data_IF_970882135291
#
_entry.id   IF_970882135291
#
_cell.length_a   1.000
_cell.length_b   1.000
_cell.length_c   1.000
_cell.angle_alpha   90.00
_cell.angle_beta   90.00
_cell.angle_gamma   90.00
#
_symmetry.space_group_name_H-M   'P 1'
#
loop_
_entity.id
_entity.type
_entity.pdbx_description
1 polymer ?
#
# COMPACT_ATOMS: atom_id res chain seq x y z
N UNK A 1 -23.41 19.26 -10.43
CA UNK A 1 -23.42 20.41 -9.50
C UNK A 1 -22.31 19.50 -8.56
N UNK A 2 -21.08 20.07 -8.05
CA UNK A 2 -20.60 19.27 -7.05
C UNK A 2 -21.00 20.52 -5.98
N UNK A 3 -22.09 19.89 -4.65
CA UNK A 3 -22.02 20.36 -4.01
C UNK A 3 -21.10 20.16 -2.21
N UNK A 4 -19.84 21.02 -2.11
CA UNK A 4 -19.04 21.27 -0.65
C UNK A 4 -19.86 21.91 -0.09
N UNK A 5 -21.06 20.78 1.37
CA UNK A 5 -21.10 21.46 1.85
C UNK A 5 -20.04 21.43 3.19
N UNK A 6 -19.42 22.59 3.71
CA UNK A 6 -18.94 23.11 4.79
C UNK A 6 -20.07 23.58 5.60
N UNK A 7 -20.29 23.04 6.78
CA UNK A 7 -21.08 23.48 7.80
C UNK A 7 -20.72 23.31 9.39
N UNK A 8 -20.17 24.24 9.81
CA UNK A 8 -20.67 23.88 11.87
C UNK A 8 -21.55 24.64 12.01
N UNK A 9 -23.03 23.76 11.45
CA UNK A 9 -24.01 23.95 12.09
C UNK A 9 -24.66 22.75 12.07
N UNK A 10 -25.43 22.44 12.86
CA UNK A 10 -26.54 21.29 13.20
C UNK A 10 -27.60 21.36 12.05
N UNK A 11 -26.95 20.25 10.57
CA UNK A 11 -27.63 20.50 9.39
C UNK A 11 -28.32 19.28 9.75
N UNK A 12 -29.93 19.57 9.57
CA UNK A 12 -30.90 18.15 9.53
C UNK A 12 -30.10 18.57 7.57
N UNK A 13 -30.23 16.90 7.16
CA UNK A 13 -29.84 16.59 6.14
C UNK A 13 -31.33 15.83 5.77
N UNK A 14 -32.29 16.57 4.75
CA UNK A 14 -33.84 16.10 4.24
C UNK A 14 -32.95 15.41 2.76
N UNK A 15 -32.13 14.44 2.69
CA UNK A 15 -31.77 14.01 0.80
C UNK A 15 -32.56 13.89 -0.04
N UNK A 16 -34.02 14.77 0.06
CA UNK A 16 -34.26 14.14 -1.85
C UNK A 16 -33.46 14.59 -2.82
N UNK A 17 -32.92 14.02 -3.57
CA UNK A 17 -31.91 14.53 -4.31
C UNK A 17 -31.91 13.04 -5.70
N UNK A 18 -32.67 13.34 -6.46
CA UNK A 18 -32.81 12.23 -7.67
C UNK A 18 -31.75 12.45 -7.82
N UNK A 19 -30.49 13.82 -8.69
CA UNK A 19 -29.41 14.21 -9.76
C UNK A 19 -28.50 13.74 -8.85
N UNK A 20 -28.19 13.86 -7.72
CA UNK A 20 -26.58 13.94 -7.29
C UNK A 20 -25.96 12.54 -7.76
N UNK A 21 -24.62 12.78 -8.40
CA UNK A 21 -24.10 11.53 -8.72
C UNK A 21 -22.99 11.47 -7.84
N UNK A 22 -22.27 12.53 -7.37
CA UNK A 22 -21.21 13.01 -6.62
C UNK A 22 -21.43 13.76 -5.24
N UNK A 23 -21.25 13.18 -4.03
CA UNK A 23 -21.13 13.79 -2.78
C UNK A 23 -19.99 13.95 -1.86
N UNK A 24 -19.51 14.80 -1.28
CA UNK A 24 -18.27 15.07 -0.52
C UNK A 24 -19.11 15.16 0.68
N UNK A 25 -18.24 14.98 1.77
CA UNK A 25 -18.74 15.25 3.21
C UNK A 25 -17.91 15.43 4.02
N UNK A 26 -17.31 16.55 5.01
CA UNK A 26 -16.45 16.79 5.83
C UNK A 26 -16.87 17.26 7.05
N UNK A 27 -16.84 16.52 8.18
CA UNK A 27 -17.20 16.51 9.48
C UNK A 27 -18.93 16.98 9.73
N UNK A 28 -19.64 16.27 9.02
CA UNK A 28 -20.65 15.78 9.31
C UNK A 28 -21.38 14.56 10.03
N UNK A 29 -22.40 14.66 11.17
CA UNK A 29 -23.08 13.88 11.85
C UNK A 29 -23.97 13.01 10.65
N UNK A 30 -24.15 12.12 11.10
CA UNK A 30 -25.46 11.05 10.39
C UNK A 30 -25.85 10.45 11.10
N UNK A 31 -27.19 10.55 11.26
CA UNK A 31 -28.11 10.15 12.38
C UNK A 31 -28.93 9.18 11.86
N UNK A 32 -29.00 8.13 12.95
CA UNK A 32 -29.57 6.71 12.05
C UNK A 32 -31.39 6.86 11.93
N UNK A 33 -31.48 7.76 12.44
CA UNK A 33 -33.27 8.01 12.17
C UNK A 33 -33.37 8.24 10.79
N UNK A 34 -32.18 8.74 10.07
CA UNK A 34 -32.19 9.34 8.74
C UNK A 34 -32.51 8.50 7.23
N UNK A 35 -33.80 8.76 6.87
CA UNK A 35 -33.67 7.84 5.23
C UNK A 35 -32.94 8.39 4.46
N UNK A 36 -31.97 7.25 3.98
CA UNK A 36 -30.86 8.19 2.57
C UNK A 36 -31.63 7.54 1.20
N UNK A 37 -32.03 8.73 1.00
CA UNK A 37 -32.54 8.14 -0.81
C UNK A 37 -31.45 9.04 -2.02
N UNK A 38 -30.65 8.41 -2.27
CA UNK A 38 -29.26 8.96 -3.04
C UNK A 38 -29.42 7.81 -4.07
N UNK A 39 -30.69 7.74 -5.34
CA UNK A 39 -30.43 7.45 -5.74
C UNK A 39 -29.79 7.49 -7.52
N UNK A 40 -29.23 8.37 -7.60
CA UNK A 40 -28.30 8.35 -8.43
C UNK A 40 -26.89 8.93 -8.35
N UNK A 41 -26.73 8.74 -6.62
CA UNK A 41 -25.11 8.74 -6.26
C UNK A 41 -24.44 7.32 -6.95
N UNK A 42 -23.28 7.97 -7.42
CA UNK A 42 -21.85 7.10 -8.06
C UNK A 42 -20.84 7.07 -6.78
N UNK A 43 -20.30 8.33 -6.63
CA UNK A 43 -19.62 8.33 -5.80
C UNK A 43 -19.72 9.44 -4.40
N UNK A 44 -19.13 8.58 -3.43
CA UNK A 44 -19.48 9.11 -2.09
C UNK A 44 -18.49 9.28 -1.16
N UNK A 45 -17.65 10.26 -0.64
CA UNK A 45 -16.92 10.65 -0.07
C UNK A 45 -17.12 10.92 1.39
N UNK A 46 -16.63 10.35 2.67
CA UNK A 46 -17.22 10.83 3.70
C UNK A 46 -15.99 11.45 4.28
N UNK A 47 -15.60 12.31 4.92
CA UNK A 47 -14.39 12.60 5.76
C UNK A 47 -14.93 13.31 7.54
N UNK A 48 -14.01 12.84 8.26
CA UNK A 48 -14.21 12.88 9.90
C UNK A 48 -15.67 12.80 10.27
N UNK A 49 -16.17 11.61 10.15
CA UNK A 49 -17.43 11.91 10.89
C UNK A 49 -17.40 10.30 11.70
N UNK A 50 -18.70 10.25 12.64
CA UNK A 50 -18.96 9.05 14.06
C UNK A 50 -20.07 8.38 12.72
N UNK A 51 -19.53 6.96 12.88
CA UNK A 51 -20.63 6.10 12.27
C UNK A 51 -21.01 5.33 13.22
N UNK A 52 -21.96 4.83 13.28
CA UNK A 52 -22.58 3.38 13.81
C UNK A 52 -22.88 2.21 12.34
N UNK A 53 -23.01 1.15 12.59
CA UNK A 53 -23.21 -0.09 11.16
C UNK A 53 -24.70 0.00 11.07
N UNK A 54 -25.11 0.73 11.83
CA UNK A 54 -26.52 1.00 11.23
C UNK A 54 -26.68 1.71 10.38
N UNK A 55 -26.17 3.18 10.90
CA UNK A 55 -26.09 4.16 9.56
C UNK A 55 -25.45 4.27 8.18
N UNK A 56 -24.00 3.37 8.37
CA UNK A 56 -23.57 2.73 7.24
C UNK A 56 -24.09 1.77 6.27
N UNK A 57 -24.94 0.56 7.22
CA UNK A 57 -26.12 -0.04 6.29
C UNK A 57 -27.15 0.93 5.75
N UNK A 58 -27.56 2.01 6.03
CA UNK A 58 -28.75 2.84 5.86
C UNK A 58 -28.17 3.78 4.46
N UNK A 59 -27.16 3.95 4.55
CA UNK A 59 -26.11 5.00 3.57
C UNK A 59 -26.11 3.59 2.46
N UNK A 60 -25.19 2.80 2.29
CA UNK A 60 -25.12 1.96 1.32
C UNK A 60 -26.14 1.39 0.78
N UNK A 61 -27.57 1.27 1.47
CA UNK A 61 -28.80 1.05 0.91
C UNK A 61 -29.37 1.85 -0.10
N UNK A 62 -29.32 3.16 0.60
CA UNK A 62 -29.90 4.29 0.15
C UNK A 62 -29.58 4.32 -1.25
N UNK A 63 -28.21 4.19 -1.18
CA UNK A 63 -27.19 4.37 -2.51
C UNK A 63 -26.94 3.46 -3.81
N UNK A 64 -27.89 3.03 -4.45
CA UNK A 64 -27.85 1.40 -5.12
C UNK A 64 -27.37 1.54 -6.35
N UNK A 65 -26.93 2.73 -6.54
CA UNK A 65 -26.03 2.79 -7.92
C UNK A 65 -24.66 3.49 -7.58
N UNK A 66 -24.01 2.98 -5.95
CA UNK A 66 -22.27 3.43 -5.82
C UNK A 66 -21.36 2.84 -6.11
N UNK A 67 -20.33 3.75 -6.86
CA UNK A 67 -19.89 2.93 -8.02
C UNK A 67 -17.98 3.16 -7.10
N UNK A 68 -18.21 4.35 -5.85
CA UNK A 68 -16.74 4.37 -5.20
C UNK A 68 -17.51 5.16 -3.44
N UNK A 69 -16.23 4.61 -3.16
CA UNK A 69 -16.64 4.87 -1.77
C UNK A 69 -15.38 5.14 -1.38
N UNK A 70 -15.53 6.34 -0.39
CA UNK A 70 -13.94 6.47 0.33
C UNK A 70 -14.35 7.28 1.78
N UNK A 71 -13.84 6.93 2.48
CA UNK A 71 -14.37 7.01 4.11
C UNK A 71 -12.65 7.53 4.83
N UNK A 72 -12.71 8.49 5.30
CA UNK A 72 -11.19 8.83 5.84
C UNK A 72 -11.79 9.96 7.13
N UNK A 73 -10.58 9.35 8.42
CA UNK A 73 -11.30 9.67 9.59
C UNK A 73 -12.16 9.07 10.25
N UNK A 74 -13.11 8.21 9.43
CA UNK A 74 -14.36 7.54 9.78
C UNK A 74 -13.95 7.21 11.51
N UNK A 75 -14.84 7.01 12.45
CA UNK A 75 -15.11 5.84 13.54
C UNK A 75 -16.61 5.19 13.80
N UNK A 76 -16.72 4.06 14.38
CA UNK A 76 -17.36 3.53 14.82
C UNK A 76 -18.14 2.74 13.68
N UNK A 77 -17.09 2.57 12.87
CA UNK A 77 -17.75 1.36 11.76
C UNK A 77 -16.98 0.02 11.77
N UNK A 78 -17.19 -0.73 12.33
CA UNK A 78 -16.82 -2.56 12.26
C UNK A 78 -17.37 -3.07 11.28
N UNK A 79 -18.55 -3.46 9.93
CA UNK A 79 -18.45 -3.84 9.36
C UNK A 79 -18.99 -3.24 8.11
N UNK A 80 -18.30 -3.45 6.99
CA UNK A 80 -18.69 -3.24 5.54
C UNK A 80 -19.63 -4.11 4.76
N UNK A 81 -20.72 -4.34 4.72
CA UNK A 81 -21.37 -5.12 3.98
C UNK A 81 -21.51 -4.72 2.11
N UNK A 82 -20.81 -4.64 1.56
CA UNK A 82 -21.50 -3.93 0.28
C UNK A 82 -21.09 -4.94 -0.88
N UNK A 83 -22.68 -5.99 -0.54
CA UNK A 83 -23.00 -6.49 -2.02
C UNK A 83 -23.09 -6.24 -3.28
N UNK A 84 -23.39 -4.76 -3.64
CA UNK A 84 -23.61 -4.35 -4.52
C UNK A 84 -22.62 -4.65 -5.74
N UNK A 85 -23.00 -5.09 -7.22
CA UNK A 85 -22.21 -5.37 -8.16
C UNK A 85 -21.73 -4.19 -9.10
N UNK A 86 -22.17 -2.67 -8.75
CA UNK A 86 -21.63 -1.44 -8.95
C UNK A 86 -20.49 -0.96 -8.23
N UNK A 87 -20.46 -1.19 -7.02
CA UNK A 87 -19.50 -0.71 -6.36
C UNK A 87 -17.85 -1.54 -6.34
N UNK A 88 -17.07 -0.43 -7.29
CA UNK A 88 -15.66 -1.02 -7.66
C UNK A 88 -14.59 -0.27 -7.13
N UNK A 89 -14.56 0.59 -5.87
CA UNK A 89 -13.63 0.98 -5.63
C UNK A 89 -14.05 1.57 -4.26
N UNK A 90 -13.04 1.06 -3.01
CA UNK A 90 -13.27 1.32 -1.58
C UNK A 90 -12.04 1.80 -1.45
N UNK A 91 -11.71 2.94 -0.86
CA UNK A 91 -10.93 3.86 -0.30
C UNK A 91 -11.50 3.90 0.94
N UNK A 92 -10.30 3.59 2.41
CA UNK A 92 -10.14 3.79 3.71
C UNK A 92 -9.00 4.12 4.13
N UNK A 93 -8.71 5.64 4.61
CA UNK A 93 -7.80 6.36 4.72
C UNK A 93 -8.05 6.82 6.28
N UNK A 94 -7.29 6.29 7.62
CA UNK A 94 -7.15 6.97 8.77
C UNK A 94 -8.48 6.15 9.51
N UNK A 95 -8.62 4.77 9.64
CA UNK A 95 -9.76 5.25 10.90
C UNK A 95 -9.20 4.43 12.33
N UNK A 96 -9.86 5.17 13.43
CA UNK A 96 -9.49 5.42 14.81
C UNK A 96 -10.92 5.31 15.09
N UNK A 97 -10.63 3.50 16.15
CA UNK A 97 -12.12 3.79 17.05
C UNK A 97 -10.88 3.96 18.41
N UNK A 98 -11.85 4.85 18.82
CA UNK A 98 -11.61 6.28 19.57
C UNK A 98 -12.08 5.36 21.42
N UNK A 99 -13.27 4.61 20.78
CA UNK A 99 -13.65 3.51 22.52
C UNK A 99 -12.54 3.13 23.03
N UNK A 100 -11.96 3.64 24.42
CA UNK A 100 -11.01 2.77 24.49
C UNK A 100 -11.33 1.36 25.33
N UNK A 101 -11.70 0.63 24.43
CA UNK A 101 -11.83 -0.91 24.94
C UNK A 101 -11.41 -1.55 23.78
N UNK A 102 -10.27 -2.45 24.35
CA UNK A 102 -10.04 -4.32 24.25
C UNK A 102 -9.06 -4.12 22.44
N UNK A 103 -7.88 -5.14 23.22
CA UNK A 103 -7.12 -4.82 22.13
C UNK A 103 -7.08 -5.43 20.17
N UNK A 104 -8.67 -5.87 19.92
CA UNK A 104 -9.14 -6.39 19.28
C UNK A 104 -10.67 -6.26 18.06
N UNK A 105 -10.70 -4.47 18.60
CA UNK A 105 -11.43 -3.78 17.11
C UNK A 105 -11.04 -4.44 15.68
N UNK A 106 -11.70 -4.72 14.84
CA UNK A 106 -11.71 -5.02 13.67
C UNK A 106 -12.65 -4.46 13.04
N UNK A 107 -12.15 -3.87 11.66
CA UNK A 107 -13.13 -3.44 10.55
C UNK A 107 -13.20 -4.47 9.18
N UNK A 108 -14.03 -5.53 9.60
CA UNK A 108 -14.60 -6.60 8.52
C UNK A 108 -15.44 -5.74 6.92
N UNK A 109 -14.53 -6.41 6.14
CA UNK A 109 -15.03 -5.87 4.40
C UNK A 109 -15.21 -7.36 3.82
N UNK A 110 -16.70 -6.88 3.38
CA UNK A 110 -17.62 -8.00 2.53
C UNK A 110 -17.69 -7.13 1.22
N UNK A 111 -17.06 -7.77 0.16
CA UNK A 111 -17.49 -6.87 -0.80
C UNK A 111 -16.97 -7.76 -2.16
N UNK A 112 -17.71 -8.49 -2.51
CA UNK A 112 -17.33 -9.64 -3.66
C UNK A 112 -17.02 -9.58 -5.11
N UNK A 113 -17.54 -7.99 -5.08
CA UNK A 113 -17.60 -7.64 -6.86
C UNK A 113 -16.43 -6.05 -6.83
N UNK A 114 -16.16 -6.00 -5.73
CA UNK A 114 -14.74 -4.61 -5.70
C UNK A 114 -13.89 -5.10 -6.06
N UNK A 115 -13.02 -4.35 -7.10
CA UNK A 115 -12.08 -4.01 -7.83
C UNK A 115 -10.95 -3.21 -7.60
N UNK A 116 -10.97 -2.25 -6.82
CA UNK A 116 -9.84 -1.85 -6.25
C UNK A 116 -9.63 -1.76 -4.69
N UNK A 117 -9.00 -2.04 -4.01
CA UNK A 117 -9.36 -1.75 -2.57
C UNK A 117 -8.13 -0.75 -2.11
N UNK A 118 -8.06 0.30 -1.31
CA UNK A 118 -7.14 1.13 -0.74
C UNK A 118 -7.22 1.27 0.51
N UNK A 119 -6.24 0.70 1.55
CA UNK A 119 -6.29 0.29 2.77
C UNK A 119 -4.82 1.61 3.16
N UNK A 120 -5.01 2.40 3.63
CA UNK A 120 -4.71 3.69 3.94
C UNK A 120 -4.17 4.14 4.71
N UNK A 121 -3.39 5.30 5.60
CA UNK A 121 -2.72 5.97 7.01
C UNK A 121 -2.94 5.10 7.97
N UNK A 122 -3.46 5.61 8.80
CA UNK A 122 -3.03 4.95 10.44
C UNK A 122 -4.22 5.20 11.10
N UNK A 123 -4.28 3.44 11.46
CA UNK A 123 -5.17 2.47 11.70
C UNK A 123 -5.81 2.30 13.34
N UNK A 124 -5.24 3.20 13.52
CA UNK A 124 -4.44 3.16 15.45
C UNK A 124 -4.41 1.27 16.18
N UNK A 125 -5.30 0.98 16.75
CA UNK A 125 -5.47 -0.47 17.08
C UNK A 125 -6.31 -1.56 16.10
N UNK A 126 -7.50 -0.85 14.81
CA UNK A 126 -8.50 -1.60 14.65
C UNK A 126 -7.17 -2.17 13.21
N UNK A 127 -7.59 -3.44 13.46
CA UNK A 127 -7.32 -4.46 12.40
C UNK A 127 -8.31 -4.22 11.23
N UNK A 128 -7.82 -4.69 10.13
CA UNK A 128 -8.93 -4.67 8.68
C UNK A 128 -8.77 -5.87 8.40
N UNK A 129 -10.14 -6.37 8.70
CA UNK A 129 -10.32 -8.14 7.61
C UNK A 129 -10.94 -8.44 6.58
N UNK A 130 -10.27 -8.85 5.59
CA UNK A 130 -10.91 -9.36 4.45
C UNK A 130 -11.90 -10.53 4.51
N UNK A 131 -13.02 -10.27 4.08
CA UNK A 131 -13.77 -11.40 4.46
C UNK A 131 -14.08 -11.66 3.05
N UNK A 132 -14.37 -11.18 2.12
CA UNK A 132 -15.17 -11.96 0.48
C UNK A 132 -14.52 -10.93 -0.39
N UNK A 133 -13.53 -10.38 -1.16
CA UNK A 133 -13.05 -9.97 -1.80
C UNK A 133 -12.32 -9.99 -3.43
N UNK A 134 -13.35 -11.30 -3.43
CA UNK A 134 -12.92 -12.45 -4.75
C UNK A 134 -12.90 -11.46 -5.94
N UNK A 135 -13.32 -10.64 -6.31
CA UNK A 135 -12.94 -10.08 -8.00
C UNK A 135 -12.11 -8.80 -7.61
N UNK A 136 -11.05 -9.06 -6.26
CA UNK A 136 -9.94 -7.73 -6.43
C UNK A 136 -9.08 -7.81 -8.01
N UNK A 137 -8.38 -6.70 -8.52
CA UNK A 137 -7.62 -6.67 -9.33
C UNK A 137 -7.03 -5.39 -9.15
N UNK A 138 -7.26 -4.82 -7.97
CA UNK A 138 -5.66 -3.65 -7.63
C UNK A 138 -5.74 -3.40 -6.21
N UNK A 139 -5.11 -3.67 -5.32
CA UNK A 139 -4.60 -3.59 -3.97
C UNK A 139 -3.85 -2.49 -3.45
N UNK A 140 -4.12 -1.80 -2.69
CA UNK A 140 -3.26 -0.63 -2.03
C UNK A 140 -3.12 -0.79 -0.26
N UNK A 141 -2.06 -1.73 -0.05
CA UNK A 141 -1.49 -1.43 1.19
C UNK A 141 -0.55 -0.59 2.02
N UNK A 142 -1.19 0.94 2.72
CA UNK A 142 -0.31 1.77 2.58
C UNK A 142 -0.09 2.36 4.30
N UNK A 143 -0.72 1.61 5.11
CA UNK A 143 -0.98 1.94 6.04
C UNK A 143 -0.02 1.49 7.57
N UNK A 144 -0.11 2.01 8.59
CA UNK A 144 0.40 1.61 10.16
C UNK A 144 -0.67 1.23 11.25
N UNK A 145 -0.06 0.23 11.64
CA UNK A 145 -0.97 0.50 13.24
C UNK A 145 -0.08 0.83 14.43
N UNK A 146 -0.64 1.57 15.28
CA UNK A 146 0.09 1.95 16.62
C UNK A 146 0.97 0.92 17.57
N UNK A 147 1.77 1.71 18.15
CA UNK A 147 2.93 0.50 18.81
C UNK A 147 3.14 1.13 20.37
N UNK A 148 1.73 1.35 20.74
CA UNK A 148 1.91 1.84 22.25
C UNK A 148 2.24 0.94 23.61
N UNK A 149 2.49 -0.44 22.66
CA UNK A 149 2.46 -1.44 23.78
C UNK A 149 3.57 -2.06 24.04
N UNK A 150 4.35 -1.68 25.22
CA UNK A 150 5.13 -2.43 25.92
C UNK A 150 5.77 -3.76 24.98
N UNK A 151 7.22 -3.68 24.45
CA UNK A 151 7.83 -4.59 23.54
C UNK A 151 7.76 -6.04 23.96
N UNK A 152 6.78 -6.68 23.70
CA UNK A 152 6.92 -8.05 23.76
C UNK A 152 7.04 -8.62 22.66
N UNK A 153 7.32 -10.20 22.80
CA UNK A 153 7.56 -11.39 21.34
C UNK A 153 5.88 -11.31 20.83
N UNK A 154 5.34 -11.45 21.48
CA UNK A 154 3.65 -11.24 21.22
C UNK A 154 3.00 -10.03 20.15
N UNK A 155 3.78 -8.87 20.06
CA UNK A 155 3.76 -7.86 19.39
C UNK A 155 3.99 -8.23 18.08
N UNK A 156 5.18 -8.72 17.53
CA UNK A 156 5.31 -8.77 16.07
C UNK A 156 4.62 -9.96 15.37
N UNK A 157 3.77 -10.58 16.50
CA UNK A 157 2.99 -12.13 15.94
C UNK A 157 1.51 -11.36 15.51
N UNK A 158 0.88 -10.37 16.42
CA UNK A 158 0.58 -9.46 16.01
C UNK A 158 0.00 -8.94 14.59
N UNK A 159 1.37 -8.09 14.63
CA UNK A 159 1.08 -7.12 13.24
C UNK A 159 1.80 -8.24 12.22
N UNK A 160 2.71 -9.09 11.87
CA UNK A 160 3.12 -9.98 10.72
C UNK A 160 1.78 -10.68 10.41
N UNK A 161 0.60 -11.14 11.42
CA UNK A 161 -0.60 -11.81 11.22
C UNK A 161 -1.33 -11.11 10.38
N UNK A 162 -1.95 -9.88 10.71
CA UNK A 162 -2.44 -8.85 9.77
C UNK A 162 -2.13 -8.82 8.72
N UNK A 163 -0.74 -8.38 8.16
CA UNK A 163 -0.44 -8.41 7.04
C UNK A 163 -0.20 -9.98 6.15
N UNK A 164 0.00 -10.90 6.63
CA UNK A 164 -0.19 -11.97 6.51
C UNK A 164 -1.66 -12.10 5.95
N UNK A 165 -2.73 -12.47 6.65
CA UNK A 165 -3.94 -12.84 6.01
C UNK A 165 -4.48 -11.73 5.60
N UNK A 166 -4.43 -10.25 5.30
CA UNK A 166 -4.63 -9.47 4.35
C UNK A 166 -3.71 -10.02 2.79
N UNK A 167 -2.53 -10.06 2.89
CA UNK A 167 -2.10 -10.99 1.91
C UNK A 167 -2.91 -12.21 0.69
N UNK A 168 -3.00 -13.08 1.77
CA UNK A 168 -3.98 -14.70 1.70
C UNK A 168 -4.93 -14.21 1.02
N UNK A 169 -5.79 -13.34 1.65
CA UNK A 169 -7.17 -12.96 0.87
C UNK A 169 -7.04 -11.57 -0.13
N UNK A 170 -5.95 -11.44 -0.72
CA UNK A 170 -5.35 -10.76 -2.16
C UNK A 170 -4.45 -11.05 -3.03
N UNK A 171 -4.56 -12.37 -2.60
CA UNK A 171 -3.20 -13.11 -3.45
C UNK A 171 -3.24 -13.58 -5.41
N UNK A 172 -5.22 -13.42 -5.71
CA UNK A 172 -5.37 -13.16 -6.58
C UNK A 172 -4.96 -11.94 -7.67
N UNK A 173 -5.17 -11.02 -6.56
CA UNK A 173 -5.32 -9.46 -7.45
C UNK A 173 -4.09 -9.48 -8.44
N UNK A 174 -4.39 -8.86 -9.19
CA UNK A 174 -3.39 -8.79 -10.34
C UNK A 174 -1.73 -7.38 -9.99
N UNK A 175 -2.80 -6.65 -9.29
CA UNK A 175 -1.15 -5.45 -8.54
C UNK A 175 -1.78 -5.55 -7.42
N UNK A 176 -0.46 -5.40 -6.55
CA UNK A 176 -0.30 -4.78 -5.08
C UNK A 176 0.53 -3.35 -5.19
N UNK A 177 0.13 -2.19 -4.54
CA UNK A 177 0.85 -1.29 -4.23
C UNK A 177 1.18 -1.75 -2.43
N UNK A 178 2.29 -1.54 -1.81
CA UNK A 178 2.28 -1.87 -0.62
C UNK A 178 3.87 -0.22 0.19
N UNK A 179 3.20 -0.23 1.11
CA UNK A 179 3.56 1.17 2.28
C UNK A 179 5.36 0.63 2.87
N UNK A 180 6.06 1.09 3.07
CA UNK A 180 6.89 1.32 3.79
C UNK A 180 6.75 0.49 5.21
N UNK A 181 5.89 0.56 5.98
CA UNK A 181 5.29 0.40 7.28
C UNK A 181 5.12 -1.35 7.15
N UNK A 182 4.17 -1.58 6.08
CA UNK A 182 3.69 -3.13 5.80
C UNK A 182 4.84 -3.79 5.67
N UNK A 183 6.10 -3.61 4.48
CA UNK A 183 6.98 -4.06 4.13
C UNK A 183 8.12 -4.18 5.28
N UNK A 184 8.45 -2.97 6.09
CA UNK A 184 8.84 -3.79 7.27
C UNK A 184 8.47 -4.89 8.21
N UNK A 185 7.26 -4.62 8.30
CA UNK A 185 6.65 -6.09 9.30
C UNK A 185 6.84 -7.33 8.00
N UNK A 186 6.68 -7.38 6.98
CA UNK A 186 7.19 -8.38 6.13
C UNK A 186 8.36 -8.86 6.44
N UNK A 187 9.21 -8.14 6.94
CA UNK A 187 10.67 -8.70 6.99
C UNK A 187 10.87 -9.36 7.97
N UNK A 188 9.69 -9.81 9.13
CA UNK A 188 9.72 -10.46 10.52
C UNK A 188 9.63 -11.85 9.52
N UNK A 189 8.50 -11.86 8.85
CA UNK A 189 8.16 -13.27 8.03
C UNK A 189 9.33 -13.95 7.74
N UNK A 190 10.12 -12.63 6.60
CA UNK A 190 11.71 -13.74 6.38
C UNK A 190 12.58 -13.90 6.57
N UNK A 191 12.95 -13.08 8.00
CA UNK A 191 13.72 -13.26 8.56
C UNK A 191 13.81 -14.81 9.64
N UNK A 192 12.60 -14.77 10.09
CA UNK A 192 12.17 -16.35 11.12
C UNK A 192 11.47 -17.35 9.85
N UNK A 193 11.95 -16.97 8.92
CA UNK A 193 11.80 -17.83 7.68
C UNK A 193 10.11 -19.15 7.55
N UNK A 194 9.62 -17.76 7.70
CA UNK A 194 7.86 -18.41 8.19
C UNK A 194 7.68 -17.78 6.42
N UNK A 195 6.20 -18.99 5.67
CA UNK A 195 5.74 -19.33 5.24
C UNK A 195 4.73 -17.76 4.76
N UNK A 196 4.68 -17.47 3.33
CA UNK A 196 3.87 -16.55 2.97
C UNK A 196 3.44 -16.53 2.39
N UNK A 197 2.35 -16.00 1.58
CA UNK A 197 0.97 -16.95 0.60
C UNK A 197 1.67 -16.06 -0.47
N UNK A 198 1.63 -17.08 -1.49
CA UNK A 198 2.00 -17.32 -2.87
C UNK A 198 0.79 -16.80 -3.89
N UNK A 199 1.40 -15.89 -4.64
CA UNK A 199 0.09 -15.08 -5.21
C UNK A 199 0.83 -14.87 -6.77
N UNK A 200 -0.38 -14.87 -7.53
CA UNK A 200 -1.03 -14.51 -8.92
C UNK A 200 -0.50 -13.28 -9.66
N UNK A 201 0.17 -12.77 -8.83
CA UNK A 201 0.71 -10.84 -9.13
C UNK A 201 1.76 -10.75 -10.81
N UNK A 202 1.06 -9.77 -10.81
CA UNK A 202 1.97 -9.36 -12.64
C UNK A 202 2.37 -8.55 -12.29
N UNK A 203 1.83 -7.60 -11.32
CA UNK A 203 2.77 -6.02 -11.08
C UNK A 203 2.75 -5.66 -9.31
N UNK A 204 3.82 -5.34 -8.62
CA UNK A 204 4.03 -4.74 -7.70
C UNK A 204 5.00 -3.39 -7.39
N UNK A 205 4.20 -2.67 -7.33
CA UNK A 205 4.46 -1.19 -6.75
C UNK A 205 4.73 -1.00 -5.31
N UNK A 206 6.20 -0.83 -4.80
CA UNK A 206 6.75 -0.83 -3.34
C UNK A 206 6.99 0.80 -3.44
N UNK A 207 6.42 1.32 -2.58
CA UNK A 207 6.21 2.14 -1.76
C UNK A 207 6.76 2.99 -0.54
N UNK A 208 8.43 3.51 -0.63
CA UNK A 208 8.96 4.13 0.42
C UNK A 208 9.37 5.11 1.11
N UNK A 209 9.49 5.41 2.07
CA UNK A 209 10.15 6.72 2.57
C UNK A 209 11.34 6.90 2.37
N UNK A 210 11.90 5.61 2.83
CA UNK A 210 13.23 5.76 2.52
C UNK A 210 13.98 4.05 2.18
N UNK A 211 15.12 3.98 1.55
CA UNK A 211 15.14 2.63 1.15
C UNK A 211 16.88 2.42 1.99
N UNK A 212 16.51 1.14 2.60
CA UNK A 212 17.32 1.16 3.76
C UNK A 212 17.23 -0.41 4.50
N UNK A 213 18.18 -0.85 5.63
CA UNK A 213 17.73 -2.01 6.25
C UNK A 213 16.39 -3.04 6.03
N UNK A 214 15.46 -2.43 6.51
CA UNK A 214 14.71 -3.72 7.13
C UNK A 214 13.35 -3.34 6.39
N UNK A 215 13.63 -2.78 5.28
CA UNK A 215 12.58 -2.68 4.06
C UNK A 215 13.35 -4.18 3.09
N UNK A 216 14.92 -4.71 3.35
CA UNK A 216 15.37 -5.40 1.80
C UNK A 216 14.44 -6.99 2.17
N UNK A 217 14.58 -7.39 3.77
CA UNK A 217 14.03 -8.89 3.41
C UNK A 217 12.46 -8.68 3.14
N UNK A 218 11.83 -7.50 3.44
CA UNK A 218 10.35 -7.79 2.95
C UNK A 218 9.99 -7.71 1.84
N UNK A 219 11.07 -6.87 1.21
CA UNK A 219 10.69 -6.83 -0.55
C UNK A 219 11.20 -8.08 -1.15
N UNK A 220 12.45 -8.85 -0.55
CA UNK A 220 12.41 -10.23 -0.85
C UNK A 220 11.94 -11.37 -0.33
N UNK A 221 11.22 -11.45 0.85
CA UNK A 221 9.53 -12.33 0.77
C UNK A 221 8.76 -12.02 -0.62
N UNK A 222 8.47 -10.42 -0.39
CA UNK A 222 7.63 -10.09 -1.91
C UNK A 222 8.06 -10.79 -3.07
N UNK A 223 9.09 -11.05 -3.53
CA UNK A 223 9.84 -11.17 -4.69
C UNK A 223 9.28 -12.77 -4.69
N UNK A 224 10.16 -13.30 -3.56
CA UNK A 224 10.01 -14.66 -3.52
C UNK A 224 8.42 -15.15 -3.81
N UNK A 225 7.66 -14.88 -3.02
CA UNK A 225 6.49 -15.16 -3.07
C UNK A 225 5.27 -14.52 -4.45
N UNK A 226 6.10 -14.04 -5.32
CA UNK A 226 5.73 -13.74 -6.28
C UNK A 226 6.16 -13.92 -7.59
N UNK A 227 5.89 -15.29 -7.92
CA UNK A 227 6.54 -15.83 -9.06
C UNK A 227 6.33 -15.40 -10.70
N UNK A 228 4.88 -15.15 -10.57
CA UNK A 228 4.19 -14.64 -12.06
C UNK A 228 4.58 -13.09 -12.65
N UNK A 229 5.49 -12.68 -11.40
CA UNK A 229 5.55 -10.86 -11.18
C UNK A 229 6.59 -10.48 -12.86
N UNK A 230 5.37 -9.63 -13.61
CA UNK A 230 6.42 -9.26 -15.26
C UNK A 230 6.54 -7.73 -14.91
N UNK A 231 5.73 -6.98 -13.91
CA UNK A 231 6.51 -5.75 -13.60
C UNK A 231 6.88 -4.85 -12.17
N UNK A 232 8.06 -4.86 -11.86
CA UNK A 232 8.06 -4.36 -10.75
C UNK A 232 8.27 -2.47 -10.52
N UNK A 233 7.69 -1.63 -9.99
CA UNK A 233 7.88 -0.08 -10.02
C UNK A 233 8.27 0.34 -7.74
N UNK A 234 9.33 0.97 -8.19
CA UNK A 234 9.78 1.27 -6.92
C UNK A 234 9.60 2.71 -6.68
N UNK A 235 9.49 3.37 -5.93
CA UNK A 235 8.98 4.40 -5.61
C UNK A 235 9.26 5.04 -4.41
N UNK A 236 10.71 6.07 -4.17
CA UNK A 236 11.37 6.63 -3.24
C UNK A 236 10.65 7.91 -3.25
N UNK A 237 10.09 8.21 -1.77
CA UNK A 237 9.52 9.86 -1.64
C UNK A 237 9.99 10.33 -0.61
N UNK A 238 9.34 11.48 0.37
CA UNK A 238 9.29 11.85 1.49
C UNK A 238 8.19 12.33 1.58
N UNK A 239 7.28 11.14 1.33
CA UNK A 239 5.80 10.90 1.83
C UNK A 239 5.61 10.41 3.43
N UNK A 240 4.60 10.68 3.85
CA UNK A 240 4.22 10.54 5.45
C UNK A 240 3.60 9.10 6.10
N UNK A 241 4.71 7.94 5.19
CA UNK A 241 4.82 6.69 5.87
C UNK A 241 5.76 6.72 6.81
N UNK A 242 5.38 5.96 7.96
CA UNK A 242 6.41 6.07 9.47
C UNK A 242 6.99 4.54 8.99
N UNK A 243 7.59 4.82 9.75
CA UNK A 243 8.99 3.32 9.98
C UNK A 243 7.69 2.13 10.89
N UNK A 244 8.53 1.22 10.71
CA UNK A 244 7.55 0.19 11.76
C UNK A 244 9.07 0.01 12.83
N UNK A 245 8.77 0.16 13.98
CA UNK A 245 10.58 0.31 14.94
C UNK A 245 10.31 -0.88 15.51
N UNK A 246 11.23 -1.73 14.97
CA UNK A 246 11.81 -3.04 15.52
C UNK A 246 12.85 -3.04 16.99
N UNK A 247 12.58 -3.43 17.82
CA UNK A 247 13.84 -3.61 19.12
C UNK A 247 14.69 -3.57 18.44
N UNK A 248 16.08 -2.79 19.67
CA UNK A 248 17.30 -2.97 19.24
C UNK A 248 17.72 -4.64 19.37
N UNK A 249 17.27 -5.36 20.26
CA UNK A 249 17.45 -6.71 20.60
C UNK A 249 16.81 -7.43 19.31
N UNK A 250 15.81 -7.25 18.88
CA UNK A 250 15.39 -8.03 17.21
C UNK A 250 16.69 -7.49 16.65
N UNK A 251 16.89 -6.50 16.33
CA UNK A 251 17.69 -6.19 15.25
C UNK A 251 19.05 -6.35 15.10
N UNK A 252 19.60 -6.72 16.11
CA UNK A 252 20.79 -7.20 16.94
C UNK A 252 21.09 -8.90 16.45
N UNK A 253 19.97 -9.46 16.20
CA UNK A 253 20.00 -11.08 15.78
C UNK A 253 20.28 -10.93 14.56
N UNK A 254 19.91 -10.08 13.12
CA UNK A 254 20.41 -10.32 12.31
C UNK A 254 21.29 -8.95 11.60
N UNK A 255 21.88 -9.54 10.45
CA UNK A 255 23.05 -8.33 9.94
C UNK A 255 21.88 -8.37 8.67
N UNK A 256 21.36 -7.01 8.38
CA UNK A 256 21.23 -6.59 7.32
C UNK A 256 21.64 -5.22 6.79
N UNK A 257 22.30 -5.54 6.65
CA UNK A 257 23.29 -4.40 6.30
C UNK A 257 23.65 -4.22 4.74
N UNK A 258 24.71 -3.32 4.10
CA UNK A 258 25.11 -2.97 2.49
C UNK A 258 25.20 -4.55 1.36
N UNK A 259 25.22 -5.51 2.15
CA UNK A 259 26.01 -6.74 1.99
C UNK A 259 24.68 -7.66 1.92
N UNK A 260 23.21 -7.45 2.10
CA UNK A 260 21.94 -8.16 2.37
C UNK A 260 21.51 -9.20 0.96
N UNK A 261 21.73 -8.07 -0.44
CA UNK A 261 21.62 -8.20 -1.73
C UNK A 261 22.50 -8.62 -2.42
N UNK A 262 23.88 -8.62 -1.88
CA UNK A 262 24.85 -9.41 -2.26
C UNK A 262 24.71 -10.88 -1.99
N UNK A 263 24.49 -11.10 -0.70
CA UNK A 263 24.87 -12.44 0.04
C UNK A 263 23.30 -13.09 0.03
N UNK A 264 22.24 -13.07 -1.02
CA UNK A 264 21.26 -13.55 -0.98
C UNK A 264 21.30 -14.61 -2.06
N UNK A 265 21.43 -16.08 -1.38
CA UNK A 265 21.43 -17.06 -2.27
C UNK A 265 19.94 -17.75 -3.13
N UNK A 266 19.14 -16.87 -2.38
CA UNK A 266 17.92 -17.71 -2.58
C UNK A 266 17.54 -17.34 -3.74
N UNK A 267 16.81 -18.15 -4.45
CA UNK A 267 16.10 -18.47 -6.06
C UNK A 267 14.83 -17.30 -6.37
N UNK A 268 15.00 -16.64 -7.13
CA UNK A 268 13.25 -15.46 -7.10
C UNK A 268 13.20 -15.95 -8.77
N UNK A 269 12.05 -17.19 -8.39
CA UNK A 269 11.23 -17.63 -9.74
C UNK A 269 11.21 -16.44 -10.28
N UNK A 270 10.38 -14.90 -10.15
CA UNK A 270 9.93 -14.03 -10.92
C UNK A 270 11.39 -13.18 -11.80
N UNK A 271 12.48 -13.01 -11.24
CA UNK A 271 13.76 -12.54 -12.08
C UNK A 271 14.10 -13.65 -12.34
N UNK A 272 13.92 -14.84 -12.51
CA UNK A 272 14.22 -15.61 -13.57
C UNK A 272 13.44 -15.73 -14.49
N UNK A 273 12.11 -15.93 -14.71
CA UNK A 273 10.95 -16.48 -15.97
C UNK A 273 10.23 -15.41 -16.18
N UNK A 274 9.91 -14.44 -15.58
CA UNK A 274 8.51 -13.82 -15.50
C UNK A 274 8.98 -12.06 -15.84
N UNK A 275 9.58 -11.45 -14.87
CA UNK A 275 10.17 -10.00 -14.76
C UNK A 275 10.65 -9.36 -15.87
N UNK A 276 9.86 -8.44 -16.60
CA UNK A 276 10.41 -7.82 -17.85
C UNK A 276 10.51 -6.52 -17.85
N UNK A 277 9.86 -5.75 -16.56
CA UNK A 277 10.08 -4.13 -16.51
C UNK A 277 10.05 -4.20 -15.40
N UNK A 278 11.66 -2.83 -15.01
CA UNK A 278 11.71 -2.70 -13.92
C UNK A 278 11.14 -0.85 -13.78
N UNK A 279 10.96 -0.42 -12.93
CA UNK A 279 10.55 1.38 -12.98
C UNK A 279 11.00 1.89 -11.68
N UNK A 280 11.65 2.53 -11.65
CA UNK A 280 12.48 3.27 -10.27
C UNK A 280 12.45 4.35 -10.57
N UNK A 281 11.08 4.92 -9.59
CA UNK A 281 10.89 6.66 -9.41
C UNK A 281 12.23 7.37 -7.59
N UNK A 282 12.76 7.97 -7.81
CA UNK A 282 13.15 8.50 -6.77
C UNK A 282 12.74 9.95 -6.45
N UNK A 283 12.49 10.58 -5.93
CA UNK A 283 12.13 12.06 -5.45
C UNK A 283 13.41 12.64 -3.97
N UNK A 284 14.31 11.58 -3.92
CA UNK A 284 15.16 11.72 -2.95
C UNK A 284 16.97 12.09 -3.85
N UNK A 285 17.39 13.10 -3.56
CA UNK A 285 18.81 13.92 -4.42
C UNK A 285 19.91 12.70 -4.30
N UNK A 286 19.83 11.86 -3.61
CA UNK A 286 21.04 11.29 -3.24
C UNK A 286 20.80 9.43 -2.98
N UNK A 287 19.66 9.60 -4.10
CA UNK A 287 19.20 8.15 -4.47
C UNK A 287 20.00 7.22 -4.86
N UNK A 288 21.22 7.52 -5.58
CA UNK A 288 22.56 7.15 -6.49
C UNK A 288 23.47 7.18 -5.72
N UNK A 289 23.93 8.15 -4.15
CA UNK A 289 24.78 7.99 -3.33
C UNK A 289 24.46 7.00 -2.45
N UNK A 290 22.68 6.45 -2.45
CA UNK A 290 22.59 5.51 -1.43
C UNK A 290 23.48 4.02 -1.87
N UNK A 291 23.91 3.66 -1.07
CA UNK A 291 24.53 2.42 -1.56
C UNK A 291 23.89 0.96 -2.01
N UNK A 292 22.88 1.15 -0.65
CA UNK A 292 21.45 0.12 -0.65
C UNK A 292 20.96 -0.41 -1.78
N UNK A 293 20.27 1.19 -2.40
CA UNK A 293 19.75 1.52 -3.73
C UNK A 293 20.41 0.56 -4.91
N UNK A 294 21.97 1.15 -5.04
CA UNK A 294 22.57 0.54 -5.77
C UNK A 294 22.69 -0.82 -5.91
N UNK A 295 23.20 -1.02 -4.24
CA UNK A 295 23.39 -2.30 -4.51
C UNK A 295 22.13 -3.61 -4.91
N UNK A 296 21.01 -3.24 -4.14
CA UNK A 296 19.51 -3.92 -4.79
C UNK A 296 18.99 -3.88 -6.45
N UNK A 297 19.66 -2.87 -7.13
CA UNK A 297 19.82 -2.76 -8.71
C UNK A 297 21.03 -3.13 -9.15
N UNK A 298 21.82 -3.52 -8.52
CA UNK A 298 22.91 -4.40 -9.23
C UNK A 298 22.83 -6.02 -8.82
N UNK A 299 22.02 -6.08 -7.84
CA UNK A 299 21.02 -7.53 -7.74
C UNK A 299 20.50 -7.89 -9.05
N UNK A 300 19.37 -6.79 -9.05
CA UNK A 300 18.46 -6.63 -10.04
C UNK A 300 18.95 -7.25 -11.68
N UNK A 301 19.45 -6.40 -11.96
CA UNK A 301 20.04 -6.90 -13.32
C UNK A 301 20.94 -7.63 -13.22
N UNK A 302 21.42 -8.41 -11.57
CA UNK A 302 22.44 -9.84 -11.95
C UNK A 302 21.81 -11.22 -12.26
N UNK A 303 19.85 -10.95 -11.45
CA UNK A 303 19.22 -11.94 -10.96
C UNK A 303 17.87 -11.72 -12.20
N UNK A 304 17.34 -11.18 -12.97
CA UNK A 304 16.93 -10.72 -13.96
C UNK A 304 16.84 -11.15 -15.36
N UNK A 305 16.73 -12.32 -14.96
CA UNK A 305 17.18 -13.41 -17.08
C UNK A 305 16.57 -13.01 -18.07
N UNK A 306 14.96 -12.38 -17.31
CA UNK A 306 14.07 -12.18 -19.02
C UNK A 306 13.79 -10.70 -18.52
N UNK A 307 14.62 -9.62 -18.14
CA UNK A 307 14.55 -8.39 -18.29
C UNK A 307 14.54 -7.50 -19.66
N UNK A 308 13.58 -6.78 -20.24
CA UNK A 308 13.92 -6.47 -21.12
C UNK A 308 14.23 -4.60 -20.56
N UNK A 309 13.67 -4.32 -19.82
CA UNK A 309 13.58 -3.14 -19.63
C UNK A 309 13.50 -3.10 -18.18
N UNK A 310 14.81 -1.58 -17.87
CA UNK A 310 14.61 -0.79 -16.63
C UNK A 310 15.14 0.47 -16.93
N UNK A 311 14.05 1.19 -16.15
CA UNK A 311 13.75 2.68 -16.37
C UNK A 311 14.10 3.34 -15.17
N UNK A 312 14.52 4.45 -14.94
CA UNK A 312 15.54 4.97 -13.86
C UNK A 312 15.17 6.98 -13.82
N UNK A 313 14.24 6.82 -12.93
CA UNK A 313 13.46 8.16 -13.18
C UNK A 313 13.68 9.15 -11.61
N UNK A 314 14.81 10.30 -12.19
CA UNK A 314 15.22 11.17 -11.07
C UNK A 314 14.68 12.59 -11.21
N UNK A 315 13.44 12.17 -10.38
CA UNK A 315 12.03 13.38 -9.95
C UNK A 315 12.37 14.05 -8.95
N UNK A 316 13.60 14.24 -8.45
CA UNK A 316 13.40 15.48 -7.52
C UNK A 316 13.55 16.95 -8.06
N UNK A 317 12.80 17.54 -6.95
CA UNK A 317 12.21 18.64 -7.64
C UNK A 317 13.08 19.79 -7.57
N UNK A 318 14.27 19.67 -6.80
CA UNK A 318 14.70 20.96 -6.74
C UNK A 318 15.78 20.92 -7.65
N UNK A 319 16.32 22.41 -7.85
CA UNK A 319 17.43 22.29 -8.75
C UNK A 319 18.88 21.79 -7.80
N UNK A 320 19.32 20.99 -8.14
CA UNK A 320 20.60 20.17 -7.47
C UNK A 320 21.72 20.97 -8.53
N UNK A 321 22.77 21.61 -8.43
CA UNK A 321 23.72 22.01 -9.23
C UNK A 321 24.20 20.80 -9.64
N UNK A 322 24.74 20.93 -10.52
CA UNK A 322 25.45 19.17 -11.40
C UNK A 322 24.90 18.06 -11.49
N UNK A 323 23.24 18.07 -11.15
CA UNK A 323 22.41 16.75 -11.53
C UNK A 323 22.47 16.31 -13.02
N UNK A 324 23.28 16.17 -13.91
CA UNK A 324 23.02 15.91 -15.31
C UNK A 324 24.76 15.39 -14.73
N UNK A 325 25.52 15.88 -14.48
CA UNK A 325 26.96 14.84 -14.27
C UNK A 325 26.65 14.06 -13.13
N UNK A 326 26.24 14.36 -11.99
CA UNK A 326 25.79 12.76 -10.99
C UNK A 326 24.69 11.89 -11.87
N UNK A 327 24.19 12.15 -12.67
CA UNK A 327 23.22 10.85 -13.20
C UNK A 327 23.94 10.58 -14.18
N UNK A 328 25.16 10.76 -14.87
CA UNK A 328 26.00 10.24 -15.65
C UNK A 328 26.99 9.31 -15.35
N UNK A 329 27.49 9.58 -13.90
CA UNK A 329 28.43 8.77 -13.16
C UNK A 329 28.26 7.65 -12.56
N UNK A 330 26.01 8.06 -12.39
CA UNK A 330 26.09 6.73 -12.09
C UNK A 330 25.38 5.49 -13.27
N UNK A 331 24.74 6.59 -14.62
CA UNK A 331 24.61 5.82 -15.64
C UNK A 331 25.69 5.25 -15.76
N UNK A 332 27.13 5.47 -15.96
CA UNK A 332 28.23 4.78 -16.27
C UNK A 332 28.64 3.64 -15.39
N UNK A 333 28.17 3.91 -14.18
CA UNK A 333 28.42 2.83 -13.19
C UNK A 333 27.31 1.87 -13.24
N UNK A 334 26.18 1.92 -13.34
CA UNK A 334 24.88 0.79 -14.04
C UNK A 334 25.32 0.07 -15.24
N UNK A 335 25.99 0.75 -15.96
CA UNK A 335 26.16 0.30 -17.08
C UNK A 335 27.38 -0.95 -17.64
N UNK A 336 28.11 -0.66 -16.45
CA UNK A 336 28.80 -1.84 -16.45
C UNK A 336 29.17 -2.53 -15.38
N UNK A 337 27.49 -2.73 -14.90
CA UNK A 337 27.36 -3.87 -13.85
C UNK A 337 26.87 -5.13 -15.22
N UNK A 338 27.12 -6.48 -15.07
CA UNK A 338 27.19 -7.16 -15.59
C UNK A 338 25.52 -7.59 -15.58
N UNK A 339 24.62 -7.58 -16.96
CA UNK A 339 23.17 -8.19 -16.81
C UNK A 339 23.42 -9.73 -17.26
N UNK A 340 22.57 -10.29 -16.36
CA UNK A 340 21.61 -11.39 -16.40
C UNK A 340 20.96 -11.91 -17.68
N UNK A 341 20.20 -11.09 -18.16
CA UNK A 341 19.34 -10.48 -19.81
C UNK A 341 20.15 -9.98 -20.20
N UNK A 342 20.19 -10.66 -21.84
CA UNK A 342 21.24 -9.98 -23.19
C UNK A 342 20.18 -8.76 -23.97
N UNK A 343 18.70 -9.06 -23.29
CA UNK A 343 18.16 -7.94 -23.81
C UNK A 343 17.72 -6.98 -23.04
N UNK A 344 18.52 -6.60 -21.92
CA UNK A 344 18.48 -5.23 -20.63
C UNK A 344 18.52 -3.84 -21.03
N UNK A 345 17.93 -3.44 -21.34
CA UNK A 345 17.81 -2.13 -21.51
C UNK A 345 17.85 -1.13 -20.30
N UNK A 346 18.81 -0.04 -20.27
CA UNK A 346 18.68 0.35 -18.65
C UNK A 346 18.66 2.11 -19.38
N UNK A 347 17.65 2.78 -19.22
CA UNK A 347 17.35 3.99 -19.67
C UNK A 347 17.18 5.15 -18.20
N UNK A 348 17.68 6.34 -18.45
CA UNK A 348 17.95 7.39 -17.53
C UNK A 348 17.05 8.41 -18.56
N UNK A 349 15.59 8.54 -18.18
CA UNK A 349 15.07 9.36 -18.84
C UNK A 349 15.58 11.15 -18.26
N UNK A 350 15.86 12.07 -19.50
CA UNK A 350 15.90 13.74 -18.38
C UNK A 350 14.41 14.18 -18.36
N UNK A 351 13.79 14.69 -17.16
CA UNK A 351 12.41 15.63 -17.26
C UNK A 351 12.38 16.45 -17.94
N UNK A 352 11.85 16.50 -18.69
CA UNK A 352 11.56 17.52 -19.53
C UNK A 352 11.11 18.94 -18.88
#
# INVERSE_FOLDING_TARGET
MATSMDSRSQSHLPILNNSLQELKTEFCDFLPEGRVDWRSLKVLHIGHAKFTDEVMKNILSGSPLLESLKLKYCHGIHRLDIASKRMKKLVIYHILDLTGGQDDSALEIFSPHLEKLKILGSWGKTKCKLMNVSSLVSAVLDFQLDNYERVSSDFYEKYRNVIKELLEKIQHAKQLKIGTWCTEVLSILEVKAMASPLSTRKCLVLNFRYFKNWVFPGVANLLHNSPELEKLVIKISYGRSLQFNLDENFTNCYDIGESYWTSQNKIFNCLLLNLKTIEIFSHEEHLFENKYALAFVEFLLRNAKVLEKMVIFNDYPFHAPNKTDRLLKVAQKLLSVPRSSPHAVVLFPIPK
#
